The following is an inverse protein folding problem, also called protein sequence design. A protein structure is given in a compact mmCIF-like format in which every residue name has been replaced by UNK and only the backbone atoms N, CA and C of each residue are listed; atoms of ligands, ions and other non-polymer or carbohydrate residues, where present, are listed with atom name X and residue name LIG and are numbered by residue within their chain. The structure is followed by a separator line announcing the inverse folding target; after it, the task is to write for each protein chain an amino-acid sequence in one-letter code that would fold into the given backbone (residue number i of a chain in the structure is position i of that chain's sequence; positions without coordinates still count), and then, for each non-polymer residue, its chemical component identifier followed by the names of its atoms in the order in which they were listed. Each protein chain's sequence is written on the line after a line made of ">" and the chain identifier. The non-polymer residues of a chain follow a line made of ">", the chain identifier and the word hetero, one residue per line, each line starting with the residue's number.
data_IF_815815764824
#
_entry.id   IF_815815764824
#
_cell.length_a   1.000
_cell.length_b   1.000
_cell.length_c   1.000
_cell.angle_alpha   90.00
_cell.angle_beta   90.00
_cell.angle_gamma   90.00
#
_symmetry.space_group_name_H-M   'P 1'
#
loop_
_entity.id
_entity.type
_entity.pdbx_description
1 polymer ?
#
# COMPACT_ATOMS: atom_id res chain seq x y z
N UNK A 1 6.99 -8.87 -23.13
CA UNK A 1 6.24 -7.71 -21.79
C UNK A 1 6.76 -6.23 -23.28
N UNK A 2 5.93 -5.62 -23.20
CA UNK A 2 6.48 -3.72 -24.16
C UNK A 2 7.20 -3.05 -22.80
N UNK A 3 8.61 -2.37 -22.99
CA UNK A 3 8.89 -1.32 -22.22
C UNK A 3 8.49 -0.57 -22.28
N UNK A 4 8.31 0.18 -20.96
CA UNK A 4 8.06 1.90 -20.76
C UNK A 4 8.67 2.62 -21.56
N UNK A 5 9.76 2.19 -22.19
CA UNK A 5 11.06 2.77 -22.91
C UNK A 5 10.46 2.37 -24.61
N UNK A 6 9.83 1.78 -25.00
CA UNK A 6 9.22 1.58 -26.34
C UNK A 6 8.45 2.51 -26.98
N UNK A 7 8.68 2.86 -28.49
CA UNK A 7 7.86 3.54 -28.98
C UNK A 7 6.45 3.66 -29.31
N UNK A 8 6.13 2.30 -28.86
CA UNK A 8 4.73 2.00 -28.92
C UNK A 8 3.82 2.44 -27.32
N UNK A 9 4.89 2.35 -26.73
CA UNK A 9 4.30 2.06 -24.96
C UNK A 9 3.11 3.30 -25.00
N UNK A 10 3.19 4.76 -25.46
CA UNK A 10 2.10 5.49 -25.03
C UNK A 10 0.86 5.37 -25.62
N UNK A 11 0.75 4.52 -27.38
CA UNK A 11 0.06 4.11 -27.99
C UNK A 11 -1.32 3.14 -27.52
N UNK A 12 -0.12 2.18 -26.70
CA UNK A 12 -0.87 0.86 -26.00
C UNK A 12 -1.64 1.14 -25.09
N UNK A 13 -0.92 2.06 -23.86
CA UNK A 13 -1.28 2.65 -23.08
C UNK A 13 -2.63 3.37 -23.45
N UNK A 14 -2.79 4.53 -24.22
CA UNK A 14 -3.89 4.87 -24.41
C UNK A 14 -5.04 3.93 -24.69
N UNK A 15 -4.70 3.14 -25.66
CA UNK A 15 -5.97 2.07 -25.87
C UNK A 15 -5.82 1.65 -24.46
N UNK A 16 -5.12 1.11 -23.59
CA UNK A 16 -5.69 0.61 -22.37
C UNK A 16 -6.43 1.30 -21.51
N UNK A 17 -6.17 2.38 -21.57
CA UNK A 17 -6.81 3.45 -20.72
C UNK A 17 -8.28 3.60 -21.33
N UNK A 18 -8.54 4.00 -22.29
CA UNK A 18 -9.25 4.14 -23.32
C UNK A 18 -10.93 3.04 -22.72
N UNK A 19 -10.31 1.94 -23.65
CA UNK A 19 -11.04 1.14 -23.22
C UNK A 19 -11.43 0.27 -21.65
N UNK A 20 -10.21 0.33 -20.82
CA UNK A 20 -10.58 0.54 -19.30
C UNK A 20 -11.77 2.00 -18.83
N UNK A 21 -11.94 3.36 -19.52
CA UNK A 21 -12.57 3.94 -18.86
C UNK A 21 -14.32 3.36 -19.89
N UNK A 22 -14.46 3.14 -20.72
CA UNK A 22 -15.42 2.37 -21.38
C UNK A 22 -16.17 1.87 -21.06
N UNK A 23 -15.22 0.30 -19.76
CA UNK A 23 -15.84 -0.44 -18.96
C UNK A 23 -16.45 -0.41 -17.67
N UNK A 24 -15.46 0.80 -17.25
CA UNK A 24 -15.75 0.79 -15.81
C UNK A 24 -15.84 2.14 -15.24
N UNK A 25 -15.98 3.49 -16.31
CA UNK A 25 -15.90 4.49 -16.08
C UNK A 25 -14.53 5.06 -15.69
N UNK A 26 -14.69 6.69 -15.83
CA UNK A 26 -13.56 7.61 -15.51
C UNK A 26 -12.86 7.38 -14.16
N UNK A 27 -11.42 6.43 -13.90
CA UNK A 27 -11.20 6.29 -12.82
C UNK A 27 -9.95 7.55 -12.36
N UNK A 28 -9.54 7.46 -10.88
CA UNK A 28 -9.00 8.46 -10.35
C UNK A 28 -7.54 7.63 -9.92
N UNK A 29 -7.82 6.51 -9.35
CA UNK A 29 -6.42 5.84 -8.68
C UNK A 29 -6.60 4.36 -9.75
N UNK A 30 -5.17 4.51 -10.03
CA UNK A 30 -4.77 3.32 -11.33
C UNK A 30 -3.59 2.72 -10.43
N UNK A 31 -4.08 1.50 -10.05
CA UNK A 31 -2.89 0.29 -9.84
C UNK A 31 -1.73 -0.15 -10.68
N UNK A 32 -1.00 -0.23 -10.56
CA UNK A 32 0.40 -0.85 -11.22
C UNK A 32 1.52 -1.12 -10.23
N UNK A 33 2.16 -2.13 -10.50
CA UNK A 33 3.43 -3.04 -9.80
C UNK A 33 4.82 -3.46 -11.08
N UNK A 34 5.48 -2.39 -11.10
CA UNK A 34 6.06 -2.77 -12.22
C UNK A 34 7.75 -3.71 -11.20
N UNK A 35 8.01 -4.00 -11.48
CA UNK A 35 9.40 -5.43 -11.29
C UNK A 35 8.92 -5.70 -9.42
N UNK A 36 7.96 -6.02 -9.55
CA UNK A 36 7.48 -7.29 -8.00
C UNK A 36 8.19 -8.14 -7.98
N UNK A 37 7.81 -8.42 -6.99
CA UNK A 37 8.81 -9.80 -6.57
C UNK A 37 9.60 -10.33 -7.76
N UNK A 38 10.99 -9.82 -7.87
CA UNK A 38 12.22 -10.76 -7.95
C UNK A 38 11.89 -10.01 -9.97
N UNK A 39 11.23 -9.03 -10.28
CA UNK A 39 11.05 -8.39 -11.88
C UNK A 39 12.45 -7.71 -12.14
N UNK A 40 13.19 -8.13 -13.26
CA UNK A 40 14.47 -8.12 -13.47
C UNK A 40 14.49 -6.09 -14.27
N UNK A 41 15.03 -5.69 -12.99
CA UNK A 41 15.59 -4.42 -13.38
C UNK A 41 16.80 -4.04 -14.18
N UNK A 42 17.71 -5.27 -14.68
CA UNK A 42 18.81 -4.83 -14.93
C UNK A 42 18.92 -4.62 -16.25
N UNK A 43 19.30 -3.29 -16.24
CA UNK A 43 19.34 -2.75 -17.75
C UNK A 43 18.24 -1.41 -18.12
N UNK A 44 17.62 -1.16 -17.12
CA UNK A 44 16.26 -0.21 -17.21
C UNK A 44 16.49 0.23 -16.33
N UNK A 45 16.32 1.90 -16.90
CA UNK A 45 16.23 3.17 -16.87
C UNK A 45 15.07 3.27 -15.88
N UNK A 46 15.19 2.96 -14.27
CA UNK A 46 14.13 3.10 -13.55
C UNK A 46 13.29 4.80 -13.52
N UNK A 47 14.36 5.77 -13.73
CA UNK A 47 13.45 6.74 -13.86
C UNK A 47 12.80 7.34 -14.76
N UNK A 48 13.09 7.18 -15.72
CA UNK A 48 12.42 6.94 -17.22
C UNK A 48 11.44 5.92 -17.70
N UNK A 49 11.33 4.64 -16.97
CA UNK A 49 9.76 3.96 -16.66
C UNK A 49 9.04 4.46 -15.83
N UNK A 50 9.42 5.47 -14.51
CA UNK A 50 8.21 6.02 -13.61
C UNK A 50 8.02 7.13 -14.09
N UNK A 51 8.66 7.73 -15.09
CA UNK A 51 8.07 9.21 -15.63
C UNK A 51 7.26 8.46 -16.78
N UNK A 52 7.52 7.44 -17.95
CA UNK A 52 6.30 7.45 -18.37
C UNK A 52 5.50 6.73 -18.26
N UNK A 53 5.41 5.42 -17.40
CA UNK A 53 3.92 5.60 -16.69
C UNK A 53 3.36 6.42 -16.30
N UNK A 54 3.40 7.17 -15.50
CA UNK A 54 2.71 8.67 -15.15
C UNK A 54 2.12 9.62 -15.85
N UNK A 55 2.97 9.75 -16.85
CA UNK A 55 2.66 10.43 -18.31
C UNK A 55 1.62 9.52 -18.30
N UNK A 56 1.82 8.13 -19.05
CA UNK A 56 0.71 7.69 -19.92
C UNK A 56 -0.69 7.70 -18.60
N UNK A 57 -0.37 7.19 -17.58
CA UNK A 57 -1.68 7.57 -16.43
C UNK A 57 -2.46 8.95 -16.13
N UNK A 58 -1.63 9.94 -16.63
CA UNK A 58 -1.98 11.81 -16.36
C UNK A 58 -2.44 11.96 -17.94
N UNK A 59 -2.30 11.14 -19.31
CA UNK A 59 -2.82 11.47 -20.43
C UNK A 59 -4.29 11.18 -20.38
N UNK A 60 -4.25 9.87 -19.50
CA UNK A 60 -6.18 9.49 -19.64
C UNK A 60 -6.72 10.06 -18.57
N UNK A 61 -5.89 10.76 -17.30
CA UNK A 61 -6.88 11.04 -16.07
C UNK A 61 -5.60 12.10 -15.91
N UNK A 62 -5.70 13.71 -16.05
CA UNK A 62 -4.81 14.43 -15.34
C UNK A 62 -4.77 14.68 -13.88
N UNK A 63 -5.88 14.07 -13.63
CA UNK A 63 -5.80 14.15 -11.44
C UNK A 63 -5.22 12.69 -11.11
N UNK A 64 -5.14 11.72 -12.29
CA UNK A 64 -4.58 10.04 -12.08
C UNK A 64 -3.64 10.34 -10.70
N UNK A 65 -3.74 9.50 -10.21
CA UNK A 65 -2.93 8.79 -8.82
C UNK A 65 -2.49 7.24 -9.28
N UNK A 66 -1.28 6.99 -9.13
CA UNK A 66 -0.84 5.96 -9.56
C UNK A 66 -0.77 5.43 -7.91
N UNK A 67 -1.62 4.03 -7.37
CA UNK A 67 -1.49 3.37 -6.79
C UNK A 67 -0.10 1.86 -6.84
N UNK A 68 0.59 1.69 -5.63
CA UNK A 68 1.64 1.07 -5.90
C UNK A 68 1.93 0.19 -4.80
N UNK A 69 2.35 -1.10 -4.81
CA UNK A 69 2.73 -1.78 -3.54
C UNK A 69 3.85 -1.86 -3.13
N UNK A 70 3.91 -1.59 -2.06
CA UNK A 70 5.59 -1.64 -1.25
C UNK A 70 5.54 -3.18 -0.45
N UNK A 71 5.89 -4.21 -1.45
CA UNK A 71 6.71 -5.36 -1.09
C UNK A 71 8.18 -5.37 -1.49
N UNK A 72 9.25 -5.75 -0.22
CA UNK A 72 10.55 -6.06 -0.17
C UNK A 72 11.21 -4.82 -0.83
N UNK A 73 11.77 -5.04 -1.77
CA UNK A 73 12.55 -3.44 -2.61
C UNK A 73 11.63 -2.92 -3.38
N UNK A 74 10.37 -2.73 -3.85
CA UNK A 74 9.48 -2.59 -4.27
C UNK A 74 8.73 -1.23 -3.60
N UNK A 75 8.24 -0.19 -3.79
CA UNK A 75 8.58 0.63 -5.28
C UNK A 75 10.18 1.24 -5.16
N UNK A 76 10.48 0.74 -6.61
CA UNK A 76 12.08 1.44 -6.40
C UNK A 76 12.62 2.53 -6.34
N UNK A 77 13.21 3.19 -5.34
CA UNK A 77 13.60 4.47 -5.03
C UNK A 77 14.01 5.28 -6.25
N UNK A 78 14.45 5.17 -6.88
CA UNK A 78 14.85 5.53 -8.61
C UNK A 78 13.65 5.65 -9.33
N UNK A 79 12.45 5.18 -9.23
CA UNK A 79 11.43 5.16 -10.10
C UNK A 79 10.62 6.11 -9.64
N UNK A 80 10.69 6.27 -8.04
CA UNK A 80 9.70 7.17 -7.25
C UNK A 80 9.90 8.87 -7.10
N UNK A 81 11.15 8.60 -7.14
CA UNK A 81 11.90 10.37 -6.53
C UNK A 81 11.52 11.35 -7.82
N UNK A 82 11.22 10.67 -9.23
CA UNK A 82 11.02 11.36 -10.15
C UNK A 82 9.43 11.84 -10.12
N UNK A 83 8.80 11.47 -9.66
CA UNK A 83 7.22 12.03 -9.74
C UNK A 83 7.42 12.87 -8.40
N UNK A 84 5.70 13.75 -8.71
CA UNK A 84 5.43 15.09 -7.94
C UNK A 84 4.94 13.96 -6.74
N UNK A 85 5.12 15.05 -5.75
CA UNK A 85 4.02 15.03 -4.68
C UNK A 85 2.25 14.87 -5.25
N UNK A 86 1.57 13.95 -4.40
CA UNK A 86 0.52 13.81 -5.22
C UNK A 86 0.52 12.93 -6.31
N UNK A 87 1.55 12.50 -6.78
CA UNK A 87 1.34 11.43 -7.83
C UNK A 87 1.08 10.01 -7.48
N UNK A 88 1.35 10.03 -6.41
CA UNK A 88 1.45 8.21 -5.98
C UNK A 88 1.11 8.46 -4.46
N UNK A 89 0.23 6.80 -4.40
CA UNK A 89 -0.33 6.27 -3.11
C UNK A 89 0.39 5.29 -3.47
N UNK A 90 1.22 5.05 -1.68
CA UNK A 90 1.87 3.49 -1.27
C UNK A 90 1.09 2.61 -0.55
N UNK A 91 1.06 1.29 -0.97
CA UNK A 91 0.50 0.90 0.03
C UNK A 91 1.50 -0.17 1.41
N UNK A 92 1.77 0.35 1.82
CA UNK A 92 3.23 -0.50 2.64
C UNK A 92 1.69 -1.80 3.48
N UNK A 93 2.19 -2.87 2.38
CA UNK A 93 1.45 -3.80 2.68
C UNK A 93 1.45 -5.00 3.53
N UNK A 94 2.84 -4.95 4.24
CA UNK A 94 2.89 -5.66 5.50
C UNK A 94 3.71 -4.82 6.93
N UNK A 95 2.79 -3.83 6.97
CA UNK A 95 3.41 -2.76 7.97
C UNK A 95 3.38 -3.05 9.54
N UNK A 96 2.28 -4.28 9.81
CA UNK A 96 2.22 -5.01 11.06
C UNK A 96 3.54 -6.14 11.48
N UNK A 97 4.17 -6.09 10.48
CA UNK A 97 5.50 -7.29 10.47
C UNK A 97 7.11 -6.82 9.60
N UNK A 98 6.29 -5.60 8.71
CA UNK A 98 8.16 -5.33 7.86
C UNK A 98 7.33 -4.21 7.02
N UNK A 99 7.35 -3.29 8.29
CA UNK A 99 6.96 -2.06 7.45
C UNK A 99 8.45 -1.33 6.78
N UNK A 100 8.30 -0.61 5.76
CA UNK A 100 8.60 0.16 4.87
C UNK A 100 8.90 1.65 5.46
N UNK A 101 7.70 2.17 6.13
CA UNK A 101 7.65 3.55 6.26
C UNK A 101 8.95 4.22 7.15
N UNK A 102 9.91 3.58 7.47
CA UNK A 102 10.63 4.21 8.07
C UNK A 102 11.15 3.75 9.80
N UNK A 103 10.52 2.14 10.20
CA UNK A 103 11.03 1.80 11.38
C UNK A 103 12.34 1.15 11.01
N UNK A 104 13.06 1.50 12.18
CA UNK A 104 14.26 1.06 11.87
C UNK A 104 14.64 -0.45 12.33
N UNK A 105 13.80 -1.11 12.78
CA UNK A 105 14.10 -2.48 12.96
C UNK A 105 13.09 -3.53 12.09
N UNK A 106 13.04 -2.89 11.06
CA UNK A 106 12.18 -3.96 9.79
C UNK A 106 13.27 -3.83 9.05
N UNK A 107 12.61 -5.25 8.57
CA UNK A 107 13.91 -5.81 8.20
C UNK A 107 14.00 -5.28 6.30
N UNK A 108 12.56 -4.28 5.88
CA UNK A 108 12.83 -3.69 4.79
C UNK A 108 12.26 -2.26 4.90
N UNK A 109 13.40 -2.25 6.27
CA UNK A 109 13.88 -0.60 6.48
C UNK A 109 14.14 0.04 5.23
N UNK A 110 13.24 1.67 5.66
CA UNK A 110 13.88 2.79 4.68
C UNK A 110 14.07 3.77 5.32
N UNK A 111 15.56 4.39 5.01
CA UNK A 111 15.73 5.26 5.74
C UNK A 111 14.50 6.26 5.56
N UNK A 112 14.28 6.85 4.50
CA UNK A 112 12.91 7.93 3.51
C UNK A 112 11.53 7.67 3.66
N UNK A 113 11.30 6.48 4.26
CA UNK A 113 10.14 6.12 3.95
C UNK A 113 9.54 5.88 2.29
N UNK A 114 8.74 6.26 2.14
CA UNK A 114 7.97 6.94 0.71
C UNK A 114 8.15 8.56 0.34
N UNK A 115 9.15 8.93 0.88
CA UNK A 115 9.87 10.07 0.91
C UNK A 115 8.41 11.31 1.09
N UNK A 116 8.43 11.70 -0.93
CA UNK A 116 7.19 12.65 -0.53
C UNK A 116 5.95 12.42 -1.13
N UNK A 117 5.62 11.25 -1.17
CA UNK A 117 4.56 10.02 -1.64
C UNK A 117 3.45 9.96 -0.38
N UNK A 118 2.24 10.14 -0.32
CA UNK A 118 1.29 9.68 0.17
C UNK A 118 1.27 8.17 0.35
N UNK A 119 1.01 7.73 1.74
CA UNK A 119 1.01 6.13 1.63
C UNK A 119 0.09 5.67 2.73
N UNK A 120 -0.24 4.51 2.61
CA UNK A 120 -1.20 3.84 3.87
C UNK A 120 -0.51 2.73 4.65
N UNK A 121 -0.52 2.70 6.07
CA UNK A 121 -0.27 1.27 6.41
C UNK A 121 -1.23 0.66 6.44
N UNK A 122 -0.84 -0.70 5.65
CA UNK A 122 -1.86 -1.79 5.86
C UNK A 122 -1.55 -2.64 6.25
N UNK A 123 -2.10 -3.89 6.60
CA UNK A 123 -2.22 -5.24 7.03
C UNK A 123 -2.18 -6.44 6.27
N UNK A 124 -1.42 -7.32 6.10
CA UNK A 124 -1.25 -8.31 5.24
C UNK A 124 -2.08 -9.63 6.30
N UNK A 125 -3.25 -10.60 6.06
CA UNK A 125 -3.54 -11.48 6.49
C UNK A 125 -4.00 -12.19 5.54
N UNK A 126 -3.93 -13.73 6.33
CA UNK A 126 -3.72 -14.79 5.21
C UNK A 126 -2.54 -14.99 4.22
N UNK A 127 -1.42 -14.67 4.95
CA UNK A 127 -0.76 -14.96 4.11
C UNK A 127 -0.53 -16.27 3.45
N UNK A 128 0.07 -16.04 2.61
CA UNK A 128 0.21 -17.53 1.37
C UNK A 128 -0.99 -18.59 1.48
N UNK A 129 -2.18 -17.92 1.80
CA UNK A 129 -3.41 -19.01 2.19
C UNK A 129 -3.56 -19.74 3.45
N UNK A 130 -2.70 -19.01 4.14
CA UNK A 130 -3.17 -19.33 5.60
C UNK A 130 -4.10 -18.79 6.36
N UNK A 131 -4.94 -20.12 6.11
CA UNK A 131 -5.81 -20.11 6.95
C UNK A 131 -5.89 -20.21 8.95
N UNK A 132 -6.70 -19.67 9.52
CA UNK A 132 -6.87 -19.95 10.88
C UNK A 132 -6.78 -18.68 11.52
N UNK A 133 -7.29 -18.79 13.21
CA UNK A 133 -7.23 -17.81 14.03
C UNK A 133 -5.80 -16.74 14.23
N UNK A 134 -5.06 -16.71 12.58
CA UNK A 134 -3.80 -15.67 13.28
C UNK A 134 -3.94 -13.93 13.47
N UNK A 135 -2.80 -13.46 14.03
CA UNK A 135 -2.86 -12.18 13.70
C UNK A 135 -1.76 -11.86 14.66
N UNK A 136 -1.26 -10.29 14.36
CA UNK A 136 -0.28 -9.34 15.33
C UNK A 136 -0.69 -8.57 15.95
N UNK A 137 -2.08 -8.45 17.01
CA UNK A 137 -3.17 -7.41 17.20
C UNK A 137 -1.94 -6.29 17.91
N UNK A 138 -0.85 -6.61 18.83
CA UNK A 138 0.24 -5.88 19.33
C UNK A 138 0.77 -5.50 18.91
N UNK A 139 1.90 -5.62 17.55
CA UNK A 139 2.11 -5.26 16.61
C UNK A 139 1.27 -4.45 15.43
N UNK A 140 0.32 -4.78 15.14
CA UNK A 140 -0.74 -3.65 14.59
C UNK A 140 -0.90 -2.64 15.11
N UNK A 141 -1.22 -2.70 16.93
CA UNK A 141 -1.72 -1.52 17.25
C UNK A 141 -0.15 -0.68 17.33
N UNK A 142 0.64 -1.06 17.97
CA UNK A 142 2.09 -0.69 18.51
C UNK A 142 2.56 0.37 16.97
N UNK A 143 2.59 -0.47 16.31
CA UNK A 143 3.25 -0.39 14.80
C UNK A 143 2.14 0.99 14.11
N UNK A 144 1.00 1.16 14.21
CA UNK A 144 0.20 2.00 13.73
C UNK A 144 0.68 3.27 14.66
N UNK A 145 0.77 3.26 15.80
CA UNK A 145 0.90 5.15 16.82
C UNK A 145 1.96 4.87 16.32
N UNK A 146 3.25 4.07 16.46
CA UNK A 146 4.68 4.45 16.34
C UNK A 146 5.10 5.37 14.79
N UNK A 147 4.32 4.71 13.92
CA UNK A 147 4.12 5.14 12.63
C UNK A 147 3.15 6.68 12.57
N UNK A 148 2.65 6.97 13.31
CA UNK A 148 1.73 7.73 13.13
C UNK A 148 2.33 9.26 14.07
N UNK A 149 3.63 8.86 15.10
CA UNK A 149 4.13 9.33 15.36
C UNK A 149 5.71 9.82 15.11
N UNK A 150 6.22 9.16 13.57
CA UNK A 150 7.36 9.14 12.80
C UNK A 150 7.07 10.71 12.17
N UNK A 151 8.13 11.11 11.43
CA UNK A 151 8.13 12.20 10.72
C UNK A 151 7.82 11.72 9.25
N UNK A 152 7.71 10.29 8.62
CA UNK A 152 6.96 9.96 8.00
C UNK A 152 5.53 9.64 7.71
N UNK A 153 5.08 9.44 8.96
CA UNK A 153 3.77 9.21 9.20
C UNK A 153 2.76 10.68 8.89
N UNK A 154 3.53 11.75 8.54
CA UNK A 154 2.58 13.20 7.93
C UNK A 154 2.09 12.80 6.83
N UNK A 155 2.93 11.77 6.22
CA UNK A 155 1.92 11.13 4.69
C UNK A 155 1.60 10.12 4.98
N UNK A 156 0.98 9.51 5.99
CA UNK A 156 0.53 8.76 6.16
C UNK A 156 -1.23 8.66 5.92
N UNK A 157 -1.89 8.47 5.22
CA UNK A 157 -3.59 8.97 4.78
C UNK A 157 -4.54 8.22 5.11
N UNK A 158 -4.10 6.84 5.99
CA UNK A 158 -4.77 5.82 6.48
C UNK A 158 -4.22 4.34 6.75
N UNK A 159 -5.24 3.51 7.09
CA UNK A 159 -4.99 2.02 7.23
C UNK A 159 -5.37 1.22 5.67
N UNK A 160 -4.97 0.36 5.24
CA UNK A 160 -5.67 -0.58 4.26
C UNK A 160 -5.59 -1.96 4.84
N UNK A 161 -6.08 -3.16 3.85
CA UNK A 161 -6.09 -4.93 4.24
C UNK A 161 -5.41 -5.17 2.89
N UNK A 162 -4.62 -6.10 3.05
CA UNK A 162 -4.29 -6.89 1.96
C UNK A 162 -4.88 -8.60 2.59
N UNK A 163 -5.78 -8.79 2.64
CA UNK A 163 -6.41 -10.27 2.57
C UNK A 163 -5.81 -11.27 0.75
N UNK A 164 -5.10 -12.09 1.60
CA UNK A 164 -4.58 -13.00 0.55
C UNK A 164 -5.96 -14.76 0.68
N UNK A 165 -6.28 -14.87 1.36
CA UNK A 165 -7.34 -15.92 1.46
C UNK A 165 -8.84 -15.46 1.45
N UNK A 166 -9.67 -16.20 1.23
CA UNK A 166 -11.01 -16.40 1.36
C UNK A 166 -11.86 -15.91 2.92
N UNK A 167 -11.52 -17.07 3.67
CA UNK A 167 -11.33 -17.13 5.04
C UNK A 167 -10.38 -16.01 5.93
N UNK A 168 -10.88 -15.39 6.29
CA UNK A 168 -10.50 -13.98 7.28
C UNK A 168 -10.72 -13.88 8.87
N UNK A 169 -9.78 -13.40 9.38
CA UNK A 169 -10.01 -13.69 10.61
C UNK A 169 -10.85 -12.07 10.78
N UNK A 170 -12.07 -11.55 11.29
CA UNK A 170 -13.00 -10.89 11.44
C UNK A 170 -12.06 -9.80 12.70
N UNK A 171 -12.07 -10.25 13.58
CA UNK A 171 -11.48 -9.43 14.94
C UNK A 171 -10.36 -8.17 14.20
N UNK A 172 -9.46 -9.19 13.50
CA UNK A 172 -8.43 -8.06 13.09
C UNK A 172 -8.60 -7.05 12.36
N UNK A 173 -9.53 -7.82 11.43
CA UNK A 173 -10.32 -6.16 10.19
C UNK A 173 -10.78 -5.51 10.89
N UNK A 174 -11.47 -5.55 11.94
CA UNK A 174 -12.76 -4.81 13.03
C UNK A 174 -11.09 -3.90 13.86
N UNK A 175 -10.48 -4.21 14.34
CA UNK A 175 -9.33 -4.13 15.04
C UNK A 175 -8.67 -2.65 13.91
N UNK A 176 -8.14 -3.39 12.56
CA UNK A 176 -7.69 -2.49 11.90
C UNK A 176 -8.11 -1.59 12.03
N UNK A 177 -9.03 -1.20 10.90
CA UNK A 177 -10.16 -0.06 10.64
C UNK A 177 -10.89 0.87 12.05
N UNK A 178 -11.04 0.16 13.24
CA UNK A 178 -10.64 1.39 14.32
C UNK A 178 -9.65 2.17 14.41
N UNK A 179 -8.42 1.84 14.57
CA UNK A 179 -7.10 2.39 14.59
C UNK A 179 -7.24 3.84 14.16
N UNK A 180 -8.07 4.66 12.96
CA UNK A 180 -7.54 5.79 12.95
C UNK A 180 -8.78 6.10 13.17
N UNK A 181 -9.90 5.71 14.12
CA UNK A 181 -10.85 6.57 14.76
C UNK A 181 -10.34 7.10 16.44
N UNK A 182 -9.24 5.79 16.82
CA UNK A 182 -8.90 6.66 18.31
C UNK A 182 -7.86 7.23 18.19
N UNK A 183 -7.40 8.68 19.18
CA UNK A 183 -6.63 8.95 19.00
C UNK A 183 -5.25 8.74 19.84
N UNK A 184 -5.40 8.15 20.69
CA UNK A 184 -4.37 6.91 21.58
C UNK A 184 -4.29 6.25 21.48
N UNK A 185 -2.95 5.41 21.43
CA UNK A 185 -2.55 3.92 22.11
C UNK A 185 -3.57 3.52 22.95
N UNK A 186 -3.71 1.98 22.74
CA UNK A 186 -4.61 1.44 24.02
C UNK A 186 -4.02 0.21 23.76
N UNK A 187 -4.92 -0.43 25.00
CA UNK A 187 -4.30 -1.86 25.13
C UNK A 187 -5.04 -3.30 24.38
N UNK A 188 -4.41 -4.08 23.09
CA UNK A 188 -5.23 -4.55 22.37
C UNK A 188 -5.93 -5.69 23.38
N UNK A 189 -5.59 -6.31 24.52
CA UNK A 189 -6.52 -6.94 25.30
C UNK A 189 -7.19 -6.27 25.89
N UNK A 190 -7.23 -5.39 26.44
CA UNK A 190 -8.35 -4.51 26.88
C UNK A 190 -9.54 -4.28 25.85
N UNK A 191 -8.99 -4.04 24.66
CA UNK A 191 -9.91 -3.70 23.81
C UNK A 191 -10.38 -5.34 22.95
N UNK A 192 -10.45 -6.36 23.05
CA UNK A 192 -10.50 -7.51 22.89
C UNK A 192 -11.57 -7.88 24.07
N UNK A 193 -11.19 -7.82 25.14
CA UNK A 193 -12.21 -8.42 26.11
C UNK A 193 -13.73 -6.99 25.47
N UNK A 194 -13.60 -5.83 25.63
CA UNK A 194 -14.91 -5.17 24.68
C UNK A 194 -15.42 -5.75 23.48
N UNK A 195 -14.58 -5.79 22.97
CA UNK A 195 -14.88 -6.59 21.75
C UNK A 195 -15.93 -7.76 21.76
N UNK A 196 -15.35 -9.09 22.73
CA UNK A 196 -16.09 -10.48 23.21
C UNK A 196 -16.89 -9.64 23.58
N UNK A 197 -17.14 -8.59 24.60
CA UNK A 197 -18.60 -8.75 25.24
C UNK A 197 -19.78 -8.28 24.17
N UNK A 198 -19.13 -7.38 23.27
CA UNK A 198 -20.28 -7.10 22.45
C UNK A 198 -21.02 -8.17 21.49
N UNK A 199 -20.14 -9.05 21.22
CA UNK A 199 -20.64 -9.95 20.21
C UNK A 199 -21.12 -11.55 21.29
N UNK A 200 -21.36 -11.44 22.52
CA UNK A 200 -21.86 -12.22 23.71
C UNK A 200 -23.47 -11.46 23.98
N UNK A 201 -23.49 -10.38 23.51
CA UNK A 201 -25.00 -9.27 23.78
C UNK A 201 -25.38 -9.50 22.57
N UNK A 202 -25.36 -9.94 21.34
CA UNK A 202 -26.11 -10.49 20.22
C UNK A 202 -26.67 -12.25 20.65
N UNK A 203 -26.62 -12.93 21.22
CA UNK A 203 -26.75 -13.81 21.40
C UNK A 203 -27.29 -13.80 22.50
#
# INVERSE_FOLDING_TARGET
>A
FLSSEDEHFDSFAAMYYEELEKLYGKAKYYSMDPFHEGGNTEGVDLAKAGTSIMKAMKKANPEAVWVIQAWQANPRPAMIDVLNAGDMLVLDLYSEKRPQWGDSDSMWYREKGFGKHDWLYCMLLNFGGNVGLHGRMNQLVNGYYDACAHVNGKRMRGVGATPEGIENNPVMFELLYELPWRAERFSPDVWLQGYLKALSLIH
#
